data_IF_469368094492
#
_entry.id   IF_469368094492
#
_cell.length_a   1.000
_cell.length_b   1.000
_cell.length_c   1.000
_cell.angle_alpha   90.00
_cell.angle_beta   90.00
_cell.angle_gamma   90.00
#
_symmetry.space_group_name_H-M   'P 1'
#
loop_
_entity.id
_entity.type
_entity.pdbx_description
1 polymer ?
#
# COMPACT_ATOMS: atom_id res chain seq x y z
N UNK A 1 -65.04 -18.70 23.59
CA UNK A 1 -63.91 -20.03 23.31
C UNK A 1 -62.79 -19.54 22.30
N UNK A 2 -61.74 -19.19 23.14
CA UNK A 2 -60.68 -18.42 22.58
C UNK A 2 -59.39 -19.25 21.38
N UNK A 3 -59.51 -18.59 20.13
CA UNK A 3 -58.36 -19.31 19.21
C UNK A 3 -57.46 -18.20 19.42
N UNK A 4 -56.56 -18.50 20.51
CA UNK A 4 -55.15 -17.98 20.64
C UNK A 4 -54.39 -17.80 19.40
N UNK A 5 -53.99 -17.39 18.26
CA UNK A 5 -52.38 -17.59 17.53
C UNK A 5 -51.37 -16.37 17.98
N UNK A 6 -50.66 -17.26 18.54
CA UNK A 6 -49.24 -16.13 19.12
C UNK A 6 -48.69 -15.90 18.21
N UNK A 7 -48.11 -14.26 17.71
CA UNK A 7 -47.59 -13.64 16.65
C UNK A 7 -45.82 -14.15 17.31
N UNK A 8 -45.15 -14.77 17.01
CA UNK A 8 -43.89 -15.45 16.95
C UNK A 8 -43.05 -14.28 16.24
N UNK A 9 -43.02 -13.54 17.01
CA UNK A 9 -41.99 -12.37 16.91
C UNK A 9 -40.46 -12.17 17.22
N UNK A 10 -39.72 -12.88 15.64
CA UNK A 10 -38.53 -13.19 15.35
C UNK A 10 -37.97 -11.72 15.12
N UNK A 11 -37.76 -11.39 16.41
CA UNK A 11 -37.07 -10.21 16.21
C UNK A 11 -35.69 -11.18 16.00
N UNK A 12 -34.92 -10.71 14.93
CA UNK A 12 -33.32 -10.64 14.44
C UNK A 12 -32.78 -9.89 14.80
N UNK A 13 -32.04 -9.86 16.19
CA UNK A 13 -31.15 -8.49 16.35
C UNK A 13 -30.42 -8.98 15.34
N UNK A 14 -30.32 -7.72 14.25
CA UNK A 14 -29.32 -7.28 13.82
C UNK A 14 -28.24 -6.19 14.86
N UNK A 15 -27.48 -7.00 14.95
CA UNK A 15 -26.25 -6.91 15.57
C UNK A 15 -25.21 -6.32 14.54
N UNK A 16 -25.17 -4.57 14.16
CA UNK A 16 -24.56 -3.86 13.44
C UNK A 16 -23.45 -4.03 14.01
N UNK A 17 -22.17 -5.05 13.54
CA UNK A 17 -21.01 -4.60 14.35
C UNK A 17 -20.41 -3.75 13.79
N UNK A 18 -20.27 -2.45 14.26
CA UNK A 18 -19.73 -1.39 14.66
C UNK A 18 -18.65 -1.17 14.60
N UNK A 19 -17.74 -2.16 13.59
CA UNK A 19 -16.18 -2.24 13.78
C UNK A 19 -15.51 -0.29 13.58
N UNK A 20 -15.51 -0.04 14.90
CA UNK A 20 -14.81 0.94 14.98
C UNK A 20 -13.15 1.02 14.62
N UNK A 21 -12.92 0.83 13.65
CA UNK A 21 -11.99 0.53 13.07
C UNK A 21 -10.71 2.03 13.33
N UNK A 22 -9.60 1.59 13.99
CA UNK A 22 -8.64 2.75 14.58
C UNK A 22 -7.93 3.06 12.86
N UNK A 23 -7.90 4.46 13.06
CA UNK A 23 -7.38 5.29 12.20
C UNK A 23 -5.90 5.71 11.91
N UNK A 24 -4.91 5.49 11.39
CA UNK A 24 -3.42 5.98 11.93
C UNK A 24 -2.76 6.82 10.10
N UNK A 25 -3.20 8.14 9.97
CA UNK A 25 -3.10 9.09 9.87
C UNK A 25 -1.69 9.10 9.17
N UNK A 26 -0.75 9.05 8.28
CA UNK A 26 0.51 8.99 7.79
C UNK A 26 1.68 9.97 8.57
N UNK A 27 1.41 11.50 8.09
CA UNK A 27 1.66 12.65 9.14
C UNK A 27 2.11 12.37 10.64
N UNK A 28 1.31 11.42 10.75
CA UNK A 28 1.80 11.44 12.28
C UNK A 28 2.95 10.73 12.77
N UNK A 29 3.44 9.81 11.33
CA UNK A 29 4.43 9.13 11.26
C UNK A 29 5.57 9.72 10.74
N UNK A 30 5.07 11.23 10.78
CA UNK A 30 6.24 12.07 10.40
C UNK A 30 6.59 11.99 8.22
N UNK A 31 5.28 11.75 7.63
CA UNK A 31 5.17 11.95 6.33
C UNK A 31 4.64 12.94 5.71
N UNK A 32 5.56 13.40 4.58
CA UNK A 32 5.38 14.73 4.44
C UNK A 32 4.55 14.46 2.75
N UNK A 33 3.71 15.24 2.13
CA UNK A 33 2.87 14.98 1.35
C UNK A 33 3.44 16.12 -0.01
N UNK A 34 4.66 16.52 0.03
CA UNK A 34 5.39 17.64 -0.33
C UNK A 34 5.94 17.19 -2.19
N UNK A 35 5.44 16.43 -2.41
CA UNK A 35 5.93 15.63 -3.50
C UNK A 35 7.68 15.59 -4.18
N UNK A 36 7.91 15.55 -2.86
CA UNK A 36 10.06 15.22 -3.40
C UNK A 36 10.36 14.59 -2.09
N UNK A 37 9.85 14.19 -1.20
CA UNK A 37 10.07 13.74 0.42
C UNK A 37 9.92 11.97 0.28
N UNK A 38 10.70 11.34 0.13
CA UNK A 38 10.64 10.08 0.51
C UNK A 38 9.72 8.99 2.26
N UNK A 39 8.74 8.38 1.27
CA UNK A 39 7.86 8.62 2.82
C UNK A 39 7.93 7.03 2.95
N UNK A 40 8.65 6.12 2.37
CA UNK A 40 8.89 5.02 2.78
C UNK A 40 8.38 4.14 3.92
N UNK A 41 9.25 5.09 5.18
CA UNK A 41 9.90 4.57 6.07
C UNK A 41 8.31 5.22 7.29
N UNK A 42 7.70 6.59 7.55
CA UNK A 42 6.56 6.97 8.01
C UNK A 42 5.68 6.23 7.66
N UNK A 43 5.28 5.72 6.40
CA UNK A 43 3.75 4.91 6.02
C UNK A 43 4.53 3.76 6.58
N UNK A 44 5.59 2.49 6.39
CA UNK A 44 5.35 1.27 6.21
C UNK A 44 5.83 1.71 8.26
N UNK A 45 6.03 2.56 8.83
CA UNK A 45 5.75 2.57 10.83
C UNK A 45 4.34 2.61 10.79
N UNK A 46 3.12 3.61 10.11
CA UNK A 46 1.94 3.39 10.23
C UNK A 46 1.59 2.09 10.37
N UNK A 47 1.39 1.29 9.47
CA UNK A 47 1.17 0.08 8.87
C UNK A 47 1.61 -0.73 10.05
N UNK A 48 3.07 -1.06 9.95
CA UNK A 48 3.50 -1.90 11.63
C UNK A 48 2.62 -1.60 12.27
N UNK A 49 2.75 -0.34 13.45
CA UNK A 49 1.37 -0.02 14.34
C UNK A 49 0.33 -0.13 14.50
N UNK A 50 -0.14 0.26 12.75
CA UNK A 50 -1.47 -0.35 12.91
C UNK A 50 -2.01 -1.84 13.29
N UNK A 51 -1.25 -3.06 12.42
CA UNK A 51 -1.26 -4.22 12.65
C UNK A 51 -0.93 -4.94 13.72
N UNK A 52 0.03 -3.85 14.51
CA UNK A 52 0.48 -4.44 15.99
C UNK A 52 -0.62 -4.17 17.20
N UNK A 53 -1.47 -3.22 16.59
CA UNK A 53 -2.57 -3.02 17.30
C UNK A 53 -4.23 -3.50 17.04
N UNK A 54 -3.90 -4.33 16.41
CA UNK A 54 -5.25 -5.06 15.96
C UNK A 54 -5.62 -4.68 14.63
N UNK A 55 -5.09 -4.03 14.42
CA UNK A 55 -5.77 -3.55 12.97
C UNK A 55 -6.19 -2.12 12.57
N UNK A 56 -6.46 -1.89 11.41
CA UNK A 56 -7.60 -0.80 11.16
C UNK A 56 -7.22 -0.07 9.80
N UNK A 57 -7.37 1.35 9.85
CA UNK A 57 -6.89 2.02 8.75
C UNK A 57 -5.94 2.55 8.91
N UNK A 58 -4.89 2.73 7.47
CA UNK A 58 -3.57 3.32 7.47
C UNK A 58 -4.31 4.23 6.59
N UNK A 59 -4.23 5.51 6.69
CA UNK A 59 -4.78 6.76 5.83
C UNK A 59 -3.76 7.87 5.13
N UNK A 60 -4.02 8.13 4.00
CA UNK A 60 -3.37 9.08 3.24
C UNK A 60 -4.58 9.80 2.66
N UNK A 61 -4.58 11.11 3.67
CA UNK A 61 -5.38 12.22 3.57
C UNK A 61 -5.64 13.31 2.40
N UNK A 62 -4.71 13.46 2.14
CA UNK A 62 -4.20 14.55 1.40
C UNK A 62 -2.28 14.86 0.76
N UNK A 63 -2.82 15.15 -0.31
CA UNK A 63 -1.15 15.85 -0.85
C UNK A 63 -0.46 14.74 -1.53
N UNK A 64 0.79 14.87 -2.01
CA UNK A 64 1.15 13.91 -3.17
C UNK A 64 2.44 13.06 -2.35
N UNK A 65 2.41 11.47 -2.02
CA UNK A 65 3.43 11.19 -0.73
C UNK A 65 4.23 10.05 -2.49
N UNK A 66 5.61 10.39 -2.08
CA UNK A 66 6.40 9.78 -3.30
C UNK A 66 6.55 8.34 -1.97
N UNK A 67 6.74 7.12 -2.34
CA UNK A 67 7.05 5.79 -1.39
C UNK A 67 7.99 5.03 -2.44
N UNK A 68 9.09 4.11 -1.81
CA UNK A 68 9.05 3.06 -2.81
C UNK A 68 8.12 1.48 -2.04
N UNK A 69 9.05 0.29 -1.71
CA UNK A 69 8.27 -0.81 -1.34
C UNK A 69 6.97 -0.26 0.15
N UNK A 70 6.01 -0.62 -0.13
CA UNK A 70 5.14 -0.74 1.66
C UNK A 70 5.15 -1.82 1.57
N UNK A 71 4.67 -2.81 2.59
CA UNK A 71 4.37 -4.12 2.81
C UNK A 71 3.06 -3.87 3.97
N UNK A 72 1.92 -4.28 3.36
CA UNK A 72 0.76 -4.81 4.13
C UNK A 72 1.06 -5.74 4.95
N UNK A 73 0.32 -5.59 6.15
CA UNK A 73 0.53 -6.75 7.46
C UNK A 73 -0.91 -6.96 7.75
N UNK A 74 -1.32 -7.77 8.58
CA UNK A 74 -2.62 -8.50 8.79
C UNK A 74 -3.61 -7.31 9.81
N UNK A 75 -4.78 -7.26 8.98
CA UNK A 75 -6.30 -6.59 9.61
C UNK A 75 -6.03 -5.09 8.95
N UNK A 76 -4.84 -4.91 8.07
CA UNK A 76 -4.41 -3.39 7.57
C UNK A 76 -5.13 -2.84 6.29
N UNK A 77 -5.87 -1.78 6.30
CA UNK A 77 -6.56 -0.94 5.39
C UNK A 77 -5.77 0.08 5.02
N UNK A 78 -4.70 0.07 3.56
CA UNK A 78 -4.38 0.91 3.21
C UNK A 78 -5.63 2.22 2.51
N UNK A 79 -5.94 3.23 3.17
CA UNK A 79 -6.97 4.21 2.76
C UNK A 79 -6.37 5.16 2.13
N UNK A 80 -6.63 5.41 0.80
CA UNK A 80 -6.06 6.96 0.07
C UNK A 80 -7.04 7.69 -0.47
N UNK A 81 -7.44 8.80 0.43
CA UNK A 81 -8.57 9.47 -0.18
C UNK A 81 -8.22 10.89 -1.18
N UNK A 82 -9.62 11.04 -1.54
CA UNK A 82 -9.57 11.97 -3.38
C UNK A 82 -8.99 12.62 -3.49
N UNK A 83 -8.27 13.43 -2.40
CA UNK A 83 -7.24 14.48 -2.71
C UNK A 83 -5.78 14.08 -2.44
N UNK A 84 -5.62 12.69 -2.27
CA UNK A 84 -4.61 12.34 -2.19
C UNK A 84 -3.76 11.67 -3.36
N UNK A 85 -2.41 11.24 -3.35
CA UNK A 85 -1.73 10.54 -4.14
C UNK A 85 -0.53 9.61 -3.67
N UNK A 86 -0.42 8.45 -3.55
CA UNK A 86 0.99 7.71 -3.54
C UNK A 86 1.33 7.47 -4.95
N UNK A 87 2.86 7.90 -5.37
CA UNK A 87 3.25 7.81 -6.07
C UNK A 87 4.99 6.83 -5.69
N UNK A 88 5.29 6.26 -7.16
CA UNK A 88 5.87 5.10 -6.67
C UNK A 88 7.62 5.97 -7.00
N UNK A 89 8.51 5.89 -6.32
CA UNK A 89 9.91 6.67 -6.16
C UNK A 89 10.81 6.60 -8.10
N UNK A 90 11.31 7.32 -8.15
CA UNK A 90 11.75 7.32 -9.12
C UNK A 90 13.42 6.40 -9.26
N UNK A 91 13.70 5.93 -8.03
CA UNK A 91 14.84 5.49 -8.05
C UNK A 91 14.72 4.01 -7.58
N UNK A 92 15.13 3.11 -8.42
CA UNK A 92 14.96 1.52 -8.10
C UNK A 92 15.35 0.61 -7.02
N UNK A 93 16.35 1.58 -6.49
CA UNK A 93 16.68 1.20 -4.96
C UNK A 93 16.17 1.19 -3.77
N UNK A 94 14.81 2.10 -4.05
CA UNK A 94 13.89 2.29 -3.40
C UNK A 94 12.56 0.80 -2.82
N UNK A 95 13.10 0.18 -3.91
CA UNK A 95 12.18 -0.62 -3.72
C UNK A 95 13.08 -2.42 -3.05
N UNK A 96 12.10 -2.97 -2.67
CA UNK A 96 12.20 -4.49 -1.52
C UNK A 96 12.07 -5.38 -2.64
N UNK A 97 12.77 -6.54 -2.91
CA UNK A 97 11.66 -8.10 -3.46
C UNK A 97 11.71 -8.64 -2.30
N UNK A 98 9.98 -8.77 -2.45
CA UNK A 98 9.25 -9.30 -1.19
C UNK A 98 9.01 -11.50 -1.69
N UNK A 99 8.94 -11.24 -2.94
CA UNK A 99 8.59 -12.82 -3.45
C UNK A 99 9.08 -12.71 -4.84
N UNK A 100 10.69 -13.42 -4.80
CA UNK A 100 11.57 -13.45 -5.83
C UNK A 100 10.69 -14.59 -6.64
N UNK A 101 10.84 -14.34 -8.10
CA UNK A 101 10.34 -15.15 -8.57
C UNK A 101 11.32 -14.73 -10.32
N UNK A 102 10.93 -15.94 -11.32
CA UNK A 102 11.73 -16.29 -12.28
C UNK A 102 10.61 -15.83 -13.30
N UNK A 103 10.40 -14.70 -14.24
CA UNK A 103 9.36 -14.62 -15.45
C UNK A 103 9.58 -15.51 -16.43
N UNK A 104 8.55 -15.33 -16.98
CA UNK A 104 8.42 -16.77 -18.48
C UNK A 104 10.05 -16.34 -19.32
N UNK A 105 10.84 -15.40 -19.43
CA UNK A 105 11.88 -14.60 -20.31
C UNK A 105 12.99 -14.77 -19.47
N UNK A 106 13.13 -15.24 -18.12
CA UNK A 106 13.92 -15.39 -17.69
C UNK A 106 14.94 -14.17 -16.70
N UNK A 107 14.37 -13.09 -16.15
CA UNK A 107 14.33 -12.11 -15.27
C UNK A 107 13.44 -12.39 -13.81
N UNK A 108 14.96 -12.29 -13.02
CA UNK A 108 14.35 -12.13 -11.64
C UNK A 108 12.96 -10.85 -11.49
N UNK A 109 12.08 -11.48 -10.80
CA UNK A 109 11.37 -10.49 -10.22
C UNK A 109 11.27 -10.08 -8.68
N UNK A 110 9.84 -9.79 -8.50
CA UNK A 110 9.69 -9.43 -6.93
C UNK A 110 9.34 -8.40 -6.10
N UNK A 111 10.00 -6.79 -6.78
CA UNK A 111 10.25 -6.11 -6.10
C UNK A 111 8.35 -5.37 -6.81
N UNK A 112 8.34 -4.48 -5.69
CA UNK A 112 6.62 -4.04 -5.93
C UNK A 112 6.61 -2.40 -5.49
N UNK A 113 5.55 -1.72 -5.31
CA UNK A 113 5.28 -0.53 -5.03
C UNK A 113 4.19 -0.68 -3.54
N UNK A 114 3.58 -1.77 -3.65
CA UNK A 114 2.24 -2.16 -2.50
C UNK A 114 2.49 -3.85 -2.63
N UNK A 115 3.02 -4.34 -1.40
CA UNK A 115 3.22 -5.53 -1.29
C UNK A 115 2.30 -6.25 -0.36
N UNK A 116 1.88 -7.55 -0.08
CA UNK A 116 2.07 -7.87 1.01
C UNK A 116 2.55 -9.46 1.33
N UNK A 117 2.60 -9.92 2.28
CA UNK A 117 3.64 -11.44 2.33
C UNK A 117 2.79 -12.12 3.46
N UNK A 118 1.96 -12.91 3.15
CA UNK A 118 1.63 -14.01 4.31
C UNK A 118 0.43 -12.91 4.99
N UNK A 119 0.09 -12.06 4.42
CA UNK A 119 -1.16 -11.35 4.97
C UNK A 119 -2.40 -12.06 5.03
N UNK A 120 -3.27 -11.66 6.12
CA UNK A 120 -5.06 -11.58 6.34
C UNK A 120 -5.51 -10.93 6.30
N UNK A 121 -6.98 -10.37 5.93
CA UNK A 121 -7.80 -9.23 5.75
C UNK A 121 -6.94 -8.28 5.90
N UNK A 122 -6.39 -8.00 4.60
CA UNK A 122 -5.76 -6.61 3.74
C UNK A 122 -6.79 -6.25 2.93
N UNK A 123 -6.56 -4.54 2.63
CA UNK A 123 -7.65 -3.56 1.98
C UNK A 123 -6.46 -2.65 1.19
N UNK A 124 -6.59 -2.47 0.27
CA UNK A 124 -6.88 -0.95 -0.23
C UNK A 124 -7.90 0.05 -0.74
N UNK A 125 -8.52 0.86 -0.28
CA UNK A 125 -9.55 1.36 -0.75
C UNK A 125 -9.28 2.86 -0.91
N UNK A 126 -10.48 3.74 -0.83
CA UNK A 126 -10.75 5.13 -1.11
C UNK A 126 -10.59 5.98 -2.65
N UNK A 127 -11.00 6.81 -2.85
CA UNK A 127 -10.96 7.49 -4.18
C UNK A 127 -9.75 8.57 -4.56
N UNK A 128 -8.64 8.04 -3.48
CA UNK A 128 -7.13 8.80 -4.43
C UNK A 128 -6.60 8.15 -5.00
N UNK A 129 -5.50 8.17 -5.41
CA UNK A 129 -4.73 7.84 -6.54
C UNK A 129 -3.21 7.41 -5.96
N UNK A 130 -3.17 6.06 -6.69
CA UNK A 130 -2.29 5.50 -6.86
C UNK A 130 -1.44 5.30 -8.23
N UNK A 131 -0.26 6.27 -8.20
CA UNK A 131 0.58 5.77 -9.30
C UNK A 131 1.72 5.54 -9.12
N UNK A 132 2.21 4.38 -9.82
CA UNK A 132 3.06 3.24 -10.17
C UNK A 132 4.57 4.41 -10.64
N UNK A 133 4.33 5.18 -11.08
CA UNK A 133 5.28 5.88 -11.98
C UNK A 133 6.11 5.32 -12.96
N UNK A 134 5.63 4.54 -14.31
CA UNK A 134 5.96 3.55 -14.77
C UNK A 134 7.07 4.11 -15.81
N UNK A 135 6.64 5.71 -15.64
CA UNK A 135 7.08 5.89 -17.10
C UNK A 135 9.14 6.35 -16.43
N UNK A 136 9.30 6.82 -15.29
CA UNK A 136 10.70 6.55 -14.81
C UNK A 136 11.68 5.04 -14.49
N UNK A 137 10.95 4.64 -14.99
CA UNK A 137 11.69 3.57 -15.65
C UNK A 137 11.61 2.49 -17.17
N UNK A 138 11.34 3.71 -18.03
CA UNK A 138 11.56 3.71 -19.48
C UNK A 138 13.46 4.20 -19.48
N UNK A 139 13.88 3.08 -20.24
CA UNK A 139 15.31 3.30 -20.57
C UNK A 139 16.27 4.72 -20.80
N UNK A 140 15.56 5.25 -21.52
CA UNK A 140 15.95 6.99 -21.45
C UNK A 140 15.66 7.99 -20.09
N UNK A 141 15.22 7.59 -19.10
CA UNK A 141 15.10 8.15 -17.51
C UNK A 141 15.50 7.53 -16.93
N UNK A 142 15.78 5.86 -16.78
CA UNK A 142 16.50 5.15 -15.98
C UNK A 142 18.29 5.67 -16.26
N UNK A 143 18.64 5.70 -17.59
CA UNK A 143 20.09 6.25 -17.55
C UNK A 143 20.39 7.99 -17.20
N UNK A 144 19.49 8.88 -16.77
CA UNK A 144 19.56 9.88 -16.39
C UNK A 144 19.13 9.75 -14.82
N UNK A 145 18.57 8.79 -14.38
CA UNK A 145 18.79 8.45 -12.87
C UNK A 145 19.98 8.03 -12.66
N UNK A 146 20.42 6.98 -13.48
CA UNK A 146 21.44 5.97 -13.37
C UNK A 146 23.11 7.28 -12.79
N UNK A 147 23.33 8.29 -14.09
CA UNK A 147 23.65 9.11 -14.43
C UNK A 147 23.52 10.44 -12.71
N UNK A 148 22.51 10.45 -12.55
CA UNK A 148 22.40 11.57 -11.26
C UNK A 148 22.72 10.94 -9.83
N UNK A 149 22.60 9.30 -9.66
CA UNK A 149 23.17 9.02 -8.81
C UNK A 149 24.16 7.89 -9.05
N UNK A 150 24.98 8.55 -9.85
CA UNK A 150 26.71 7.86 -9.88
C UNK A 150 26.79 6.58 -10.29
N UNK A 151 25.58 5.72 -10.15
CA UNK A 151 25.51 4.58 -10.62
C UNK A 151 26.43 3.67 -12.01
N UNK A 152 27.09 2.47 -11.64
CA UNK A 152 27.56 2.07 -12.56
C UNK A 152 27.24 0.64 -13.34
N UNK A 153 26.21 0.53 -11.90
CA UNK A 153 25.61 -1.25 -12.19
C UNK A 153 24.64 -1.27 -13.73
N UNK A 154 25.11 -1.88 -14.64
CA UNK A 154 24.22 -2.59 -15.74
C UNK A 154 22.76 -2.81 -15.60
N UNK A 155 23.03 -3.93 -14.46
CA UNK A 155 21.43 -4.48 -13.43
C UNK A 155 20.43 -3.10 -13.06
N UNK A 156 20.82 -1.61 -13.34
CA UNK A 156 20.19 -0.89 -12.27
C UNK A 156 18.63 -0.78 -13.07
N UNK A 157 17.87 -1.22 -12.35
CA UNK A 157 16.23 -0.65 -12.70
C UNK A 157 16.08 -1.42 -13.93
N UNK A 158 16.52 -2.64 -14.56
CA UNK A 158 16.38 -3.67 -15.17
C UNK A 158 14.98 -4.13 -14.86
N UNK A 159 14.77 -4.31 -13.46
CA UNK A 159 13.89 -5.21 -12.95
C UNK A 159 12.76 -3.78 -12.78
N UNK A 160 11.50 -3.51 -13.48
CA UNK A 160 10.54 -2.81 -13.30
C UNK A 160 10.00 -3.37 -11.82
N UNK A 161 9.07 -2.61 -10.99
CA UNK A 161 8.67 -2.68 -10.14
C UNK A 161 7.55 -3.11 -10.15
N UNK A 162 6.74 -3.97 -9.81
CA UNK A 162 4.89 -4.68 -9.79
C UNK A 162 4.27 -3.52 -8.96
N UNK A 163 3.11 -3.38 -9.69
CA UNK A 163 2.40 -2.24 -9.27
C UNK A 163 1.83 -2.35 -7.59
N UNK A 164 1.49 -3.77 -7.70
CA UNK A 164 0.59 -4.10 -6.95
C UNK A 164 1.19 -5.91 -6.40
N UNK A 165 1.34 -6.48 -5.12
CA UNK A 165 1.45 -7.97 -5.07
C UNK A 165 1.26 -8.58 -3.91
N UNK A 166 0.38 -9.86 -3.72
CA UNK A 166 0.09 -9.99 -2.70
C UNK A 166 0.54 -11.77 -2.99
N UNK A 167 1.20 -11.75 -1.99
CA UNK A 167 1.91 -13.35 -1.79
C UNK A 167 1.84 -14.27 -0.53
#
# INVERSE_FOLDING_TARGET
MLKSLIFLGFVTALLACSSNSKTYNIEDYGAKGDSLTINTKPIQKAIDNCSKNGGGIVLIKEGVFISGTIILKDNVTLTVEKNAKLVGSSNPQDYQSIDTFVDAVGQQRGTCLIGALKATNIGVSGEGTIDGNGAAFLAKNLSKTKKALGITDNNFGKNRPLFITFC
#
